data_IF_710675384443
#
_entry.id   IF_710675384443
#
_cell.length_a   1.000
_cell.length_b   1.000
_cell.length_c   1.000
_cell.angle_alpha   90.00
_cell.angle_beta   90.00
_cell.angle_gamma   90.00
#
_symmetry.space_group_name_H-M   'P 1'
#
loop_
_entity.id
_entity.type
_entity.pdbx_description
1 polymer ?
#
# COMPACT_ATOMS: atom_id res chain seq x y z
N UNK A 1 11.60 -32.33 3.58
CA UNK A 1 11.63 -31.08 3.99
C UNK A 1 11.89 -30.20 3.25
N UNK A 2 11.23 -28.94 2.83
CA UNK A 2 12.31 -28.01 1.94
C UNK A 2 12.88 -27.69 2.98
N UNK A 3 15.01 -27.60 2.52
CA UNK A 3 15.34 -27.44 4.03
C UNK A 3 16.04 -25.58 4.00
N UNK A 4 15.57 -25.19 2.58
CA UNK A 4 16.16 -23.65 2.50
C UNK A 4 14.68 -22.97 1.66
N UNK A 5 14.08 -22.34 2.26
CA UNK A 5 13.04 -21.01 1.26
C UNK A 5 14.11 -20.60 -0.23
N UNK A 6 14.79 -20.05 0.44
CA UNK A 6 15.68 -19.56 -0.54
C UNK A 6 15.67 -19.88 -2.07
N UNK A 7 16.14 -21.61 -1.62
CA UNK A 7 16.23 -22.89 -3.30
C UNK A 7 14.92 -22.31 -3.90
N UNK A 8 13.90 -22.24 -3.43
CA UNK A 8 12.93 -22.76 -3.40
C UNK A 8 12.10 -21.60 -4.76
N UNK A 9 12.24 -20.47 -3.76
CA UNK A 9 12.02 -19.29 -4.88
C UNK A 9 12.53 -18.93 -5.88
N UNK A 10 14.04 -19.46 -5.89
CA UNK A 10 14.80 -19.40 -7.07
C UNK A 10 14.27 -20.59 -8.45
N UNK A 11 14.43 -21.54 -7.75
CA UNK A 11 13.70 -22.19 -8.76
C UNK A 11 12.13 -22.17 -9.25
N UNK A 12 11.53 -21.41 -8.66
CA UNK A 12 10.04 -20.85 -8.63
C UNK A 12 10.15 -19.90 -9.94
N UNK A 13 11.12 -18.90 -9.46
CA UNK A 13 10.88 -17.64 -10.73
C UNK A 13 11.54 -18.14 -11.81
N UNK A 14 12.91 -19.13 -11.84
CA UNK A 14 13.56 -19.56 -13.18
C UNK A 14 12.55 -20.48 -13.83
N UNK A 15 11.33 -21.17 -13.28
CA UNK A 15 10.72 -21.71 -13.98
C UNK A 15 9.42 -20.65 -14.85
N UNK A 16 8.90 -19.63 -13.78
CA UNK A 16 7.70 -18.79 -14.45
C UNK A 16 9.09 -17.88 -15.47
N UNK A 17 9.90 -17.51 -15.37
CA UNK A 17 10.37 -16.51 -16.91
C UNK A 17 10.64 -17.83 -17.98
N UNK A 18 10.97 -18.92 -17.63
CA UNK A 18 11.29 -19.86 -18.64
C UNK A 18 10.05 -20.00 -19.59
N UNK A 19 8.57 -20.23 -18.38
CA UNK A 19 7.10 -19.84 -19.60
C UNK A 19 7.10 -18.23 -19.70
N UNK A 20 7.72 -17.57 -19.61
CA UNK A 20 7.69 -16.04 -19.74
C UNK A 20 5.93 -15.67 -19.81
N UNK A 21 5.80 -15.87 -18.04
CA UNK A 21 4.67 -15.58 -17.13
C UNK A 21 5.13 -14.32 -16.57
N UNK A 22 6.64 -13.92 -16.43
CA UNK A 22 6.98 -12.83 -15.33
C UNK A 22 8.85 -12.74 -16.28
N UNK A 23 9.28 -11.70 -15.63
CA UNK A 23 10.44 -11.61 -16.21
C UNK A 23 11.62 -10.88 -14.62
N UNK A 24 12.46 -11.06 -14.44
CA UNK A 24 13.29 -10.78 -13.18
C UNK A 24 13.59 -9.35 -13.52
N UNK A 25 13.37 -8.11 -14.38
CA UNK A 25 13.60 -6.73 -13.99
C UNK A 25 12.18 -6.31 -13.60
N UNK A 26 11.02 -7.14 -14.07
CA UNK A 26 9.83 -6.91 -13.36
C UNK A 26 10.00 -6.97 -11.94
N UNK A 27 10.59 -8.05 -11.43
CA UNK A 27 10.38 -8.46 -10.01
C UNK A 27 11.12 -7.20 -9.44
N UNK A 28 12.49 -6.64 -9.78
CA UNK A 28 13.45 -6.17 -9.42
C UNK A 28 12.73 -4.07 -8.76
N UNK A 29 11.94 -4.26 -10.36
CA UNK A 29 10.87 -3.04 -10.24
C UNK A 29 10.45 -3.03 -9.04
N UNK A 30 9.39 -4.01 -9.42
CA UNK A 30 8.32 -3.98 -8.12
C UNK A 30 8.87 -3.72 -6.76
N UNK A 31 10.00 -4.86 -6.28
CA UNK A 31 10.94 -4.63 -5.08
C UNK A 31 11.20 -3.53 -4.60
N UNK A 32 12.11 -2.48 -5.49
CA UNK A 32 12.28 -1.41 -5.45
C UNK A 32 11.36 -0.34 -5.20
N UNK A 33 10.22 -0.16 -6.06
CA UNK A 33 9.02 0.42 -5.73
C UNK A 33 8.78 0.59 -4.31
N UNK A 34 8.46 -0.61 -3.81
CA UNK A 34 8.16 -0.59 -2.11
C UNK A 34 9.52 -1.08 -1.48
N UNK A 35 10.50 -0.53 -1.06
CA UNK A 35 12.15 0.00 -0.62
C UNK A 35 12.35 1.47 0.05
N UNK A 36 11.58 2.36 -2.02
CA UNK A 36 12.23 3.40 -2.04
C UNK A 36 11.26 4.36 -2.11
N UNK A 37 10.09 3.60 -2.59
CA UNK A 37 9.07 4.65 -2.82
C UNK A 37 7.71 4.83 -2.22
N UNK A 38 7.73 3.62 -1.99
CA UNK A 38 6.47 3.05 -1.26
C UNK A 38 6.02 3.25 0.04
N UNK A 39 5.67 4.05 1.30
CA UNK A 39 5.85 4.00 2.54
C UNK A 39 5.40 4.97 3.08
N UNK A 40 5.19 4.91 4.74
CA UNK A 40 4.20 5.81 5.47
C UNK A 40 4.49 6.98 5.40
N UNK A 41 5.63 8.15 4.66
CA UNK A 41 5.51 9.17 4.43
C UNK A 41 4.38 9.96 3.80
N UNK A 42 3.87 8.89 2.88
CA UNK A 42 2.66 9.37 2.16
C UNK A 42 1.15 9.94 2.78
N UNK A 43 1.23 8.94 3.93
CA UNK A 43 -0.22 8.64 4.90
C UNK A 43 0.16 10.06 5.82
N UNK A 44 1.63 10.20 5.85
CA UNK A 44 2.15 11.70 6.60
C UNK A 44 1.60 12.91 5.86
N UNK A 45 1.53 12.99 4.72
CA UNK A 45 1.60 13.85 3.79
C UNK A 45 -0.28 13.99 3.61
N UNK A 46 -0.77 13.32 3.68
CA UNK A 46 -2.13 13.51 3.40
C UNK A 46 -2.90 13.56 5.12
N UNK A 47 -2.14 13.36 6.49
CA UNK A 47 -2.35 13.75 7.29
C UNK A 47 -2.31 14.93 7.58
N UNK A 48 -1.11 15.41 7.38
CA UNK A 48 -0.70 17.00 7.15
C UNK A 48 -1.71 17.73 6.97
N UNK A 49 -1.92 17.62 5.65
CA UNK A 49 -2.67 18.24 4.59
C UNK A 49 -4.49 18.26 5.28
N UNK A 50 -4.93 17.49 5.71
CA UNK A 50 -5.86 17.05 6.46
C UNK A 50 -6.16 18.25 7.91
N UNK A 51 -4.96 18.01 8.29
CA UNK A 51 -4.93 18.91 9.75
C UNK A 51 -4.70 20.74 9.20
N UNK A 52 -4.10 21.16 7.76
CA UNK A 52 -4.18 22.52 7.25
C UNK A 52 -5.22 22.85 6.57
N UNK A 53 -6.17 22.11 6.20
CA UNK A 53 -6.74 22.50 4.79
C UNK A 53 -8.20 21.61 5.29
N UNK A 54 -9.24 22.36 6.07
CA UNK A 54 -10.72 21.96 6.29
C UNK A 54 -11.58 20.76 5.27
N UNK A 55 -11.22 21.58 3.92
CA UNK A 55 -12.03 21.54 2.94
C UNK A 55 -11.81 20.15 2.17
N UNK A 56 -10.53 19.82 2.06
CA UNK A 56 -9.81 18.61 2.02
C UNK A 56 -9.80 17.44 3.11
N UNK A 57 -9.59 17.86 4.60
CA UNK A 57 -10.50 16.84 5.47
C UNK A 57 -11.43 16.38 5.18
N UNK A 58 -12.91 16.85 4.94
CA UNK A 58 -14.15 17.12 4.78
C UNK A 58 -14.12 15.68 3.34
N UNK A 59 -13.35 16.37 2.55
CA UNK A 59 -13.45 15.05 0.78
C UNK A 59 -12.47 13.81 1.48
N UNK A 60 -11.53 13.45 2.50
CA UNK A 60 -10.69 12.54 2.84
C UNK A 60 -11.72 11.64 3.36
N UNK A 61 -12.50 12.71 4.26
CA UNK A 61 -13.31 11.45 5.11
C UNK A 61 -14.73 11.12 4.13
N UNK A 62 -15.33 11.78 3.67
CA UNK A 62 -16.59 11.61 2.75
C UNK A 62 -15.76 10.55 1.27
N UNK A 63 -14.89 11.02 0.74
CA UNK A 63 -14.01 9.62 -0.43
C UNK A 63 -12.59 9.31 0.15
N UNK A 64 -12.07 8.41 0.88
CA UNK A 64 -10.65 8.49 1.17
C UNK A 64 -9.76 7.80 -0.06
N UNK A 65 -10.27 7.38 -1.08
CA UNK A 65 -9.91 7.19 -2.56
C UNK A 65 -9.56 8.61 -3.33
N UNK A 66 -10.32 9.05 -3.43
CA UNK A 66 -10.55 10.48 -4.38
C UNK A 66 -9.25 11.46 -4.31
N UNK A 67 -9.68 11.92 -2.79
CA UNK A 67 -8.77 12.40 -1.79
C UNK A 67 -7.24 11.98 -1.97
N UNK A 68 -6.84 11.21 -1.51
CA UNK A 68 -5.42 10.05 -2.05
C UNK A 68 -5.01 10.51 -3.05
N UNK A 69 -5.53 10.06 -4.34
CA UNK A 69 -5.48 10.44 -5.48
C UNK A 69 -4.77 12.11 -5.93
N UNK A 70 -5.57 13.25 -5.35
CA UNK A 70 -5.09 14.30 -5.63
C UNK A 70 -3.27 14.54 -5.22
N UNK A 71 -2.77 13.37 -4.66
CA UNK A 71 -0.73 13.39 -4.26
C UNK A 71 -0.48 12.48 -5.36
N UNK A 72 -1.03 11.22 -6.22
CA UNK A 72 -0.63 10.86 -7.29
C UNK A 72 -0.20 9.46 -6.20
N UNK A 73 -0.72 8.96 -5.30
CA UNK A 73 -0.31 7.64 -4.40
C UNK A 73 -1.18 6.34 -5.00
N UNK A 74 -2.00 6.40 -5.81
CA UNK A 74 -2.80 5.69 -6.00
C UNK A 74 -2.45 4.46 -6.94
N UNK A 75 -2.57 3.17 -6.84
CA UNK A 75 -2.13 1.87 -7.51
C UNK A 75 -3.98 2.10 -8.56
N UNK A 76 -4.38 2.00 -9.37
CA UNK A 76 -5.13 2.10 -10.54
C UNK A 76 -5.71 0.38 -9.94
N UNK A 77 -5.20 -0.86 -9.26
CA UNK A 77 -5.28 -1.38 -8.81
C UNK A 77 -5.86 -1.68 -7.23
N UNK A 78 -5.90 -0.57 -6.30
CA UNK A 78 -6.07 -0.55 -5.13
C UNK A 78 -7.22 -0.61 -5.03
N UNK A 79 -7.45 -0.81 -3.31
CA UNK A 79 -8.80 -1.56 -3.02
C UNK A 79 -9.46 0.18 -2.50
N UNK A 80 -10.68 0.12 -1.53
CA UNK A 80 -10.93 1.28 -1.52
C UNK A 80 -10.39 1.74 -0.02
N UNK A 81 -10.10 2.79 0.20
CA UNK A 81 -9.68 3.39 1.15
C UNK A 81 -11.04 4.15 2.45
N UNK A 82 -10.67 3.92 3.19
CA UNK A 82 -11.35 5.01 4.12
C UNK A 82 -10.70 5.45 5.21
N UNK A 83 -10.67 6.87 5.43
CA UNK A 83 -10.10 7.68 6.79
C UNK A 83 -11.15 7.55 7.51
N UNK A 84 -10.82 7.45 8.68
CA UNK A 84 -10.80 6.98 10.08
C UNK A 84 -10.74 8.30 11.36
N UNK A 85 -11.41 8.99 11.67
CA UNK A 85 -10.87 10.20 12.56
C UNK A 85 -10.68 10.06 13.74
N UNK A 86 -9.74 10.21 14.29
CA UNK A 86 -9.40 9.86 15.77
C UNK A 86 -10.60 11.31 16.15
N UNK A 87 -10.81 11.33 17.77
CA UNK A 87 -11.32 12.37 17.96
C UNK A 87 -11.15 12.34 19.70
N UNK A 88 -11.28 13.34 20.72
CA UNK A 88 -10.99 13.16 21.89
C UNK A 88 -12.24 12.24 22.97
N UNK A 89 -13.46 11.30 22.08
CA UNK A 89 -14.04 10.67 22.72
C UNK A 89 -13.59 9.27 21.83
N UNK A 90 -13.03 8.88 20.44
CA UNK A 90 -13.21 7.79 20.31
C UNK A 90 -11.73 7.94 19.50
N UNK A 91 -10.99 6.57 20.10
CA UNK A 91 -9.54 6.28 19.37
C UNK A 91 -10.06 5.20 18.34
N UNK A 92 -9.44 5.03 16.75
CA UNK A 92 -9.39 4.12 16.38
C UNK A 92 -8.49 3.37 15.64
N UNK A 93 -8.45 2.35 15.89
CA UNK A 93 -7.50 0.97 14.95
C UNK A 93 -7.86 0.58 14.60
N UNK A 94 -7.22 -0.12 13.57
CA UNK A 94 -7.11 -0.66 12.06
C UNK A 94 -6.17 -2.31 12.29
N UNK A 95 -6.86 -3.66 11.89
CA UNK A 95 -6.70 -5.13 12.22
C UNK A 95 -7.08 -5.64 11.14
N UNK A 96 -6.18 -6.41 10.28
CA UNK A 96 -6.57 -7.91 9.80
C UNK A 96 -6.12 -9.06 10.81
N UNK A 97 -7.01 -9.05 11.18
CA UNK A 97 -7.18 -10.57 12.12
C UNK A 97 -6.95 -12.25 11.85
N UNK A 98 -7.62 -12.11 9.95
CA UNK A 98 -7.15 -13.20 8.96
C UNK A 98 -6.01 -13.51 8.46
N UNK A 99 -5.30 -12.17 8.63
CA UNK A 99 -4.41 -12.23 7.36
C UNK A 99 -3.15 -11.20 7.79
N UNK A 100 -2.82 -10.14 6.32
CA UNK A 100 -1.62 -9.57 6.92
C UNK A 100 -2.37 -8.07 6.13
N UNK A 101 -3.73 -7.91 5.62
CA UNK A 101 -4.31 -6.78 4.73
C UNK A 101 -4.09 -5.62 5.81
N UNK A 102 -3.53 -4.39 4.54
CA UNK A 102 -2.80 -3.56 5.16
C UNK A 102 -3.25 -2.19 3.81
N UNK A 103 -3.37 -0.49 4.06
CA UNK A 103 -3.28 -0.17 3.23
C UNK A 103 -1.91 0.60 2.16
N UNK A 104 -1.53 -0.14 1.34
CA UNK A 104 -0.11 -0.14 1.09
C UNK A 104 -0.01 0.72 -0.05
N UNK A 105 -1.08 1.84 -0.59
CA UNK A 105 -1.07 3.14 -1.76
C UNK A 105 -1.13 4.05 -1.21
#
# INVERSE_FOLDING_TARGET
MIEDPGVLTKALEALLVEKGLITSERIDELVKSYEEDIGPLRGAQVVARAWSDADYRKRLLEDGRSAVAEFGYIDPHGAELVAVENTEQVHNMVVCTLCSCYPWS
#
